data_IF_092320407010
#
_entry.id   IF_092320407010
#
_cell.length_a   1.000
_cell.length_b   1.000
_cell.length_c   1.000
_cell.angle_alpha   90.00
_cell.angle_beta   90.00
_cell.angle_gamma   90.00
#
_symmetry.space_group_name_H-M   'P 1'
#
loop_
_entity.id
_entity.type
_entity.pdbx_description
1 polymer ?
#
# COMPACT_ATOMS: atom_id res chain seq x y z
N UNK A 1 6.47 0.02 -37.19
CA UNK A 1 5.06 -1.21 -36.58
C UNK A 1 4.34 -1.43 -37.59
N UNK A 2 4.60 -2.55 -37.39
CA UNK A 2 3.30 -3.19 -38.84
C UNK A 2 2.10 -3.27 -38.15
N UNK A 3 0.82 -2.98 -39.03
CA UNK A 3 -0.66 -3.00 -38.67
C UNK A 3 -0.77 -4.61 -37.92
N UNK A 4 -1.36 -4.95 -36.74
CA UNK A 4 -2.33 -5.91 -36.34
C UNK A 4 -2.96 -6.72 -37.24
N UNK A 5 -2.26 -8.07 -37.27
CA UNK A 5 -3.39 -8.53 -38.03
C UNK A 5 -3.74 -9.86 -36.94
N UNK A 6 -5.22 -9.92 -37.44
CA UNK A 6 -6.58 -11.18 -36.79
C UNK A 6 -5.54 -12.36 -36.92
N UNK A 7 -5.66 -12.99 -35.85
CA UNK A 7 -4.70 -14.34 -35.82
C UNK A 7 -5.35 -15.30 -34.52
N UNK A 8 -6.79 -15.49 -34.61
CA UNK A 8 -7.56 -16.07 -33.54
C UNK A 8 -7.00 -15.91 -32.18
N UNK A 9 -6.78 -17.40 -31.89
CA UNK A 9 -6.04 -17.98 -30.18
C UNK A 9 -4.76 -17.82 -30.53
N UNK A 10 -4.10 -17.50 -31.48
CA UNK A 10 -2.89 -18.21 -31.90
C UNK A 10 -1.67 -17.29 -30.78
N UNK A 11 -1.86 -15.89 -30.60
CA UNK A 11 -1.80 -15.13 -28.97
C UNK A 11 -1.45 -15.88 -27.66
N UNK A 12 -2.72 -16.19 -27.84
CA UNK A 12 -2.84 -16.85 -26.01
C UNK A 12 -2.26 -18.24 -25.86
N UNK A 13 -2.14 -18.78 -27.57
CA UNK A 13 -1.40 -20.40 -27.16
C UNK A 13 0.15 -20.03 -26.88
N UNK A 14 0.55 -18.83 -28.14
CA UNK A 14 2.09 -18.50 -27.82
C UNK A 14 2.31 -18.70 -26.38
N UNK A 15 1.26 -17.02 -25.63
CA UNK A 15 1.82 -16.66 -24.41
C UNK A 15 1.91 -17.76 -23.48
N UNK A 16 0.97 -18.97 -23.49
CA UNK A 16 0.64 -20.18 -22.54
C UNK A 16 1.42 -20.41 -22.51
N UNK A 17 2.14 -21.99 -23.83
CA UNK A 17 2.87 -22.31 -24.16
C UNK A 17 4.43 -22.50 -24.31
N UNK A 18 4.37 -21.22 -25.23
CA UNK A 18 6.03 -21.22 -25.70
C UNK A 18 6.98 -19.97 -25.00
N UNK A 19 6.48 -19.11 -24.53
CA UNK A 19 6.31 -17.51 -23.76
C UNK A 19 6.77 -18.31 -22.41
N UNK A 20 8.18 -18.49 -22.22
CA UNK A 20 8.96 -18.16 -21.07
C UNK A 20 9.18 -17.14 -19.50
N UNK A 21 8.42 -16.31 -20.35
CA UNK A 21 8.24 -15.02 -19.18
C UNK A 21 7.23 -14.91 -18.86
N UNK A 22 5.99 -15.30 -19.31
CA UNK A 22 4.91 -15.58 -19.13
C UNK A 22 4.47 -15.75 -17.63
N UNK A 23 4.78 -16.73 -17.09
CA UNK A 23 4.74 -17.80 -15.53
C UNK A 23 5.56 -17.00 -14.79
N UNK A 24 6.55 -16.43 -15.41
CA UNK A 24 7.38 -15.90 -14.08
C UNK A 24 7.13 -14.09 -14.32
N UNK A 25 6.56 -14.08 -15.15
CA UNK A 25 5.89 -12.40 -14.97
C UNK A 25 4.61 -12.63 -13.77
N UNK A 26 3.73 -13.50 -13.57
CA UNK A 26 2.26 -13.71 -13.20
C UNK A 26 2.94 -13.90 -11.71
N UNK A 27 3.81 -14.95 -11.69
CA UNK A 27 4.50 -15.13 -10.49
C UNK A 27 5.03 -13.48 -9.21
N UNK A 28 5.42 -12.98 -10.16
CA UNK A 28 6.08 -11.84 -9.67
C UNK A 28 5.36 -10.54 -9.68
N UNK A 29 4.12 -10.56 -10.17
CA UNK A 29 2.39 -9.87 -9.98
C UNK A 29 2.23 -10.61 -8.90
N UNK A 30 1.82 -11.61 -9.24
CA UNK A 30 1.17 -12.29 -7.75
C UNK A 30 2.32 -11.64 -6.20
N UNK A 31 3.18 -12.00 -6.32
CA UNK A 31 4.33 -11.47 -4.99
C UNK A 31 4.04 -10.17 -5.12
N UNK A 32 4.44 -9.43 -5.74
CA UNK A 32 3.23 -8.09 -5.66
C UNK A 32 2.39 -7.52 -4.92
N UNK A 33 1.51 -8.15 -5.87
CA UNK A 33 0.29 -8.18 -5.26
C UNK A 33 -0.35 -8.24 -4.06
N UNK A 34 0.25 -9.64 -3.50
CA UNK A 34 0.15 -10.36 -1.88
C UNK A 34 1.19 -9.25 -0.74
N UNK A 35 2.04 -9.18 -1.44
CA UNK A 35 3.14 -8.29 -0.74
C UNK A 35 2.50 -6.78 -0.12
N UNK A 36 2.12 -6.04 -1.45
CA UNK A 36 1.75 -4.50 -1.03
C UNK A 36 0.26 -4.37 -0.97
N UNK A 37 -0.50 -4.79 -0.92
CA UNK A 37 -1.78 -4.62 -0.90
C UNK A 37 -1.83 -4.92 0.65
N UNK A 38 -1.96 -5.94 1.52
CA UNK A 38 -1.91 -5.98 3.07
C UNK A 38 -0.62 -4.92 3.43
N UNK A 39 0.43 -4.60 2.96
CA UNK A 39 0.91 -3.64 3.42
C UNK A 39 0.79 -1.95 3.73
N UNK A 40 0.11 -2.20 2.37
CA UNK A 40 -0.47 -1.08 2.26
C UNK A 40 -1.83 -0.45 3.16
N UNK A 41 -2.86 -1.27 3.02
CA UNK A 41 -3.93 -1.69 4.01
C UNK A 41 -3.91 -1.42 5.70
N UNK A 42 -2.43 -1.92 5.92
CA UNK A 42 -2.32 -2.58 7.56
C UNK A 42 -1.86 -0.72 7.86
N UNK A 43 -1.09 -0.33 6.77
CA UNK A 43 -0.32 0.84 7.13
C UNK A 43 -1.55 2.11 7.20
N UNK A 44 -2.32 1.83 5.87
CA UNK A 44 -3.89 3.15 6.08
C UNK A 44 -4.18 3.01 7.41
N UNK A 45 -4.90 1.61 7.77
CA UNK A 45 -5.65 1.48 8.81
C UNK A 45 -4.56 1.63 10.14
N UNK A 46 -3.57 1.85 10.28
CA UNK A 46 -2.69 1.71 11.65
C UNK A 46 -2.55 3.74 11.59
N UNK A 47 -2.49 4.68 10.63
CA UNK A 47 -2.36 5.71 10.19
C UNK A 47 -4.34 6.18 11.04
N UNK A 48 -5.00 5.86 10.10
CA UNK A 48 -6.36 6.50 10.37
C UNK A 48 -6.52 5.84 11.76
N UNK A 49 -6.24 4.53 12.58
CA UNK A 49 -6.70 4.40 13.97
C UNK A 49 -6.14 5.83 14.78
N UNK A 50 -4.74 6.13 14.41
CA UNK A 50 -4.20 6.88 15.43
C UNK A 50 -4.86 8.44 15.12
N UNK A 51 -5.27 8.68 14.09
CA UNK A 51 -6.12 9.98 13.81
C UNK A 51 -7.26 10.16 14.20
N UNK A 52 -7.69 9.01 14.81
CA UNK A 52 -9.38 8.45 14.89
C UNK A 52 -9.58 9.40 16.71
N UNK A 53 -8.15 9.25 17.57
CA UNK A 53 -8.39 10.31 18.38
C UNK A 53 -8.71 11.60 18.60
N UNK A 54 -9.31 12.06 18.09
CA UNK A 54 -9.45 13.62 17.95
C UNK A 54 -8.29 14.39 17.91
N UNK A 55 -7.08 14.07 17.07
CA UNK A 55 -6.37 15.00 17.56
C UNK A 55 -6.23 16.75 17.02
N UNK A 56 -6.26 17.54 17.89
CA UNK A 56 -6.49 18.91 18.02
C UNK A 56 -5.16 19.36 16.06
N UNK A 57 -6.29 19.87 15.41
CA UNK A 57 -5.70 20.10 14.27
C UNK A 57 -5.66 19.15 13.19
N UNK A 58 -7.02 18.25 12.92
CA UNK A 58 -7.27 16.63 12.10
C UNK A 58 -7.52 17.58 10.92
N UNK A 59 -7.70 18.45 10.26
CA UNK A 59 -7.84 19.25 9.14
C UNK A 59 -6.56 19.29 8.39
N UNK A 60 -5.65 19.68 8.98
CA UNK A 60 -3.96 19.98 8.38
C UNK A 60 -3.02 18.81 8.66
N UNK A 61 -3.19 17.31 9.67
CA UNK A 61 -2.94 16.20 9.44
C UNK A 61 -3.35 15.77 7.99
N UNK A 62 -4.68 15.59 8.14
CA UNK A 62 -5.54 14.34 6.45
C UNK A 62 -5.20 15.24 5.18
N UNK A 63 -4.94 16.32 5.28
CA UNK A 63 -4.32 17.50 3.86
C UNK A 63 -3.16 16.67 3.60
N UNK A 64 -2.29 16.74 4.73
CA UNK A 64 -0.51 16.71 4.68
C UNK A 64 -0.64 15.15 4.40
N UNK A 65 -1.13 13.88 4.76
CA UNK A 65 -1.30 12.59 4.77
C UNK A 65 -1.77 12.12 3.24
N UNK A 66 -3.33 13.48 2.84
CA UNK A 66 -3.52 12.70 2.00
C UNK A 66 -2.54 13.18 0.09
N UNK A 67 -1.83 13.79 0.41
CA UNK A 67 -0.72 14.43 -0.70
C UNK A 67 -0.37 13.10 -1.38
N UNK A 68 0.74 12.09 -0.39
CA UNK A 68 0.15 11.10 -1.12
C UNK A 68 0.13 10.59 -2.40
N UNK A 69 -1.53 10.48 -2.11
CA UNK A 69 -2.36 9.84 -2.72
C UNK A 69 -2.32 10.76 -3.77
N UNK A 70 -2.71 11.70 -4.10
CA UNK A 70 -3.02 12.96 -5.26
C UNK A 70 -1.23 12.75 -6.10
N UNK A 71 -0.34 13.11 -5.30
CA UNK A 71 0.62 13.09 -6.28
C UNK A 71 1.57 11.89 -6.95
N UNK A 72 1.03 10.49 -6.36
CA UNK A 72 1.43 9.26 -6.77
C UNK A 72 1.22 8.90 -7.90
N UNK A 73 0.42 9.16 -8.44
CA UNK A 73 -0.24 8.83 -9.97
C UNK A 73 1.08 9.51 -10.99
N UNK A 74 1.43 10.60 -10.96
CA UNK A 74 1.93 11.77 -11.53
C UNK A 74 3.54 10.70 -12.07
N UNK A 75 3.96 10.99 -12.90
CA UNK A 75 5.07 10.27 -13.95
C UNK A 75 6.11 11.16 -12.96
N UNK A 76 6.16 12.26 -12.45
CA UNK A 76 7.35 12.99 -11.74
C UNK A 76 7.39 12.40 -10.78
N UNK A 77 6.59 11.69 -9.89
CA UNK A 77 6.87 11.00 -8.58
C UNK A 77 7.33 9.83 -8.82
N UNK A 78 7.61 9.37 -9.98
CA UNK A 78 7.85 8.03 -10.08
C UNK A 78 9.54 8.61 -10.80
N UNK A 79 9.68 9.20 -11.50
CA UNK A 79 10.85 10.07 -11.43
C UNK A 79 11.55 10.13 -10.61
N UNK A 80 11.31 10.92 -9.07
CA UNK A 80 11.66 11.09 -8.25
C UNK A 80 12.13 10.13 -6.78
N UNK A 81 11.15 9.64 -6.82
CA UNK A 81 11.73 8.02 -6.18
C UNK A 81 12.58 7.38 -7.09
N UNK A 82 12.75 6.61 -8.52
CA UNK A 82 13.79 6.06 -9.00
C UNK A 82 14.93 7.23 -8.95
N UNK A 83 15.04 8.07 -8.66
CA UNK A 83 16.68 9.11 -8.52
C UNK A 83 17.39 8.85 -6.82
N UNK A 84 15.34 8.75 -6.14
CA UNK A 84 16.03 8.02 -4.93
C UNK A 84 16.56 6.89 -4.41
N UNK A 85 16.00 5.59 -5.29
CA UNK A 85 16.72 4.66 -5.24
C UNK A 85 17.93 4.13 -5.96
N UNK A 86 18.03 5.11 -6.68
CA UNK A 86 19.20 4.63 -7.94
C UNK A 86 20.17 4.77 -7.00
N UNK A 87 20.97 4.10 -7.56
CA UNK A 87 22.36 3.32 -6.98
C UNK A 87 23.55 4.45 -6.09
N UNK A 88 23.47 5.74 -6.81
CA UNK A 88 24.13 6.95 -6.39
C UNK A 88 23.19 8.09 -5.73
N UNK A 89 21.92 7.45 -5.15
CA UNK A 89 20.40 7.94 -4.82
C UNK A 89 20.83 8.65 -3.33
N UNK A 90 19.85 9.23 -3.08
CA UNK A 90 20.03 9.70 -1.47
C UNK A 90 19.47 9.01 -0.68
N UNK A 91 18.77 7.44 -1.19
CA UNK A 91 18.76 6.60 0.31
C UNK A 91 20.07 6.30 0.23
N UNK A 92 21.19 5.95 -0.40
CA UNK A 92 22.19 5.14 -0.44
C UNK A 92 23.29 6.08 0.14
N UNK A 93 23.26 7.37 -0.15
CA UNK A 93 23.82 8.53 0.75
C UNK A 93 23.59 8.28 1.94
N UNK A 94 22.15 8.35 2.63
CA UNK A 94 21.82 8.18 3.99
C UNK A 94 22.88 6.83 4.41
N UNK A 95 22.59 5.50 3.72
CA UNK A 95 23.24 4.70 4.54
C UNK A 95 24.46 4.53 4.35
N UNK A 96 25.55 5.41 3.62
CA UNK A 96 26.75 5.22 3.63
C UNK A 96 27.34 6.35 4.97
N UNK A 97 26.56 6.92 5.71
CA UNK A 97 26.70 7.67 7.01
C UNK A 97 27.03 6.64 8.27
N UNK A 98 26.46 5.25 7.89
CA UNK A 98 26.48 4.33 8.44
C UNK A 98 26.98 3.01 8.24
N UNK A 99 27.99 3.46 7.11
CA UNK A 99 29.00 2.61 6.92
C UNK A 99 28.90 1.46 5.80
N UNK A 100 27.54 1.81 5.73
CA UNK A 100 26.78 0.46 4.53
C UNK A 100 26.86 0.55 3.39
N UNK A 101 27.59 0.00 2.32
CA UNK A 101 27.62 -0.15 0.95
C UNK A 101 26.57 0.17 0.11
N UNK A 102 26.63 0.97 -0.83
CA UNK A 102 25.08 1.13 -1.75
C UNK A 102 24.72 -0.07 -2.27
N UNK A 103 23.27 0.44 -1.75
CA UNK A 103 22.27 -1.38 -2.54
C UNK A 103 22.00 -0.83 -4.12
N UNK A 104 21.56 -1.75 -5.00
CA UNK A 104 21.18 -1.99 -6.15
C UNK A 104 19.76 -2.10 -5.84
N UNK A 105 18.72 -1.08 -5.30
CA UNK A 105 17.50 -1.24 -5.12
C UNK A 105 16.74 -1.63 -6.30
N UNK A 106 17.16 -0.89 -7.35
CA UNK A 106 15.95 -1.07 -8.87
C UNK A 106 16.97 -1.93 -9.23
N UNK A 107 17.79 -2.58 -9.68
CA UNK A 107 18.73 -3.69 -9.73
C UNK A 107 18.18 -5.46 -9.39
N UNK A 108 18.18 -5.57 -8.53
CA UNK A 108 18.32 -6.53 -7.81
C UNK A 108 16.77 -6.80 -7.76
N UNK A 109 15.97 -8.28 -8.18
CA UNK A 109 14.86 -8.66 -8.35
C UNK A 109 13.90 -8.40 -7.21
N UNK A 110 14.69 -9.08 -5.68
CA UNK A 110 13.62 -8.55 -4.67
C UNK A 110 13.35 -7.52 -4.38
N UNK A 111 14.63 -6.92 -4.10
CA UNK A 111 14.54 -5.65 -3.89
C UNK A 111 13.89 -4.20 -4.72
N UNK A 112 13.85 -4.61 -5.85
CA UNK A 112 13.44 -4.10 -7.03
C UNK A 112 11.48 -4.06 -6.10
N UNK A 113 11.44 -5.20 -6.25
CA UNK A 113 9.79 -5.33 -5.53
C UNK A 113 9.25 -4.69 -4.65
N UNK A 114 10.66 -4.73 -3.26
CA UNK A 114 10.01 -3.78 -2.28
C UNK A 114 10.05 -2.46 -2.76
N UNK A 115 10.86 -2.10 -3.08
CA UNK A 115 11.11 -0.61 -3.92
C UNK A 115 10.09 -0.09 -4.20
N UNK A 116 9.33 -0.91 -4.94
CA UNK A 116 7.73 -0.44 -5.81
C UNK A 116 6.83 -0.67 -4.95
N UNK A 117 6.87 -1.81 -4.32
CA UNK A 117 6.18 -2.20 -2.94
C UNK A 117 5.83 -0.50 -1.93
N UNK A 118 6.67 -0.18 -1.37
CA UNK A 118 6.85 1.13 -0.72
C UNK A 118 6.30 2.26 -1.38
N UNK A 119 6.74 2.55 -2.29
CA UNK A 119 6.33 3.59 -3.53
C UNK A 119 4.83 3.31 -2.94
N UNK A 120 4.06 1.99 -3.84
CA UNK A 120 2.39 1.99 -3.02
C UNK A 120 2.01 2.04 -1.71
N UNK A 121 3.06 1.89 -0.82
CA UNK A 121 2.60 1.96 0.45
C UNK A 121 2.54 3.37 0.87
N UNK A 122 3.19 4.09 0.55
CA UNK A 122 3.89 5.50 0.69
C UNK A 122 2.25 6.48 0.34
N UNK A 123 1.86 5.31 -0.95
CA UNK A 123 0.32 6.16 -1.30
C UNK A 123 -0.84 5.81 -0.69
N UNK A 124 -0.36 5.28 0.26
CA UNK A 124 -2.03 5.18 1.49
C UNK A 124 -2.41 6.06 1.84
N UNK A 125 -3.12 7.56 1.32
CA UNK A 125 -3.53 8.53 1.77
C UNK A 125 -5.42 8.47 1.70
N UNK A 126 -5.58 8.09 0.50
CA UNK A 126 -6.65 7.80 0.27
C UNK A 126 -7.49 6.56 0.92
N UNK A 127 -6.99 5.37 1.03
CA UNK A 127 -7.39 4.03 1.68
C UNK A 127 -7.44 4.79 3.20
N UNK A 128 -6.26 5.81 3.66
CA UNK A 128 -7.00 5.86 5.50
C UNK A 128 -7.98 6.82 5.70
N UNK A 129 -8.36 7.75 4.58
CA UNK A 129 -9.18 8.59 4.98
C UNK A 129 -10.71 7.60 4.62
N UNK A 130 -10.78 6.83 3.94
CA UNK A 130 -11.43 6.08 3.71
C UNK A 130 -12.03 5.29 5.28
N UNK A 131 -10.74 4.66 5.67
CA UNK A 131 -10.98 3.98 7.14
C UNK A 131 -11.35 4.96 8.11
N UNK A 132 -10.52 6.22 8.13
CA UNK A 132 -10.57 6.95 8.99
C UNK A 132 -12.81 7.32 9.22
N UNK A 133 -12.69 7.20 8.00
CA UNK A 133 -14.47 7.65 8.38
C UNK A 133 -15.03 6.48 8.07
N UNK A 134 -14.62 5.24 7.90
CA UNK A 134 -15.32 3.79 8.45
C UNK A 134 -15.22 4.05 10.42
N UNK A 135 -13.86 4.14 10.96
CA UNK A 135 -13.29 4.48 12.22
C UNK A 135 -14.79 5.18 13.01
N UNK A 136 -14.75 6.24 12.57
CA UNK A 136 -15.83 7.27 13.31
C UNK A 136 -17.38 7.00 12.90
N UNK A 137 -17.35 6.14 12.59
CA UNK A 137 -18.82 5.88 12.43
C UNK A 137 -19.23 4.59 13.02
N UNK A 138 -18.40 4.05 13.86
CA UNK A 138 -18.52 3.07 14.85
C UNK A 138 -19.28 3.83 16.17
N UNK A 139 -20.44 2.84 16.46
CA UNK A 139 -21.25 3.46 17.55
C UNK A 139 -20.52 3.58 18.76
N UNK A 140 -21.07 4.66 19.55
CA UNK A 140 -20.02 5.01 20.63
C UNK A 140 -20.77 3.65 22.00
N UNK A 141 -21.65 3.34 21.87
CA UNK A 141 -22.63 2.71 22.46
C UNK A 141 -21.95 1.63 22.20
N UNK A 142 -21.67 0.74 21.03
CA UNK A 142 -20.73 -0.76 20.92
C UNK A 142 -19.52 -0.68 22.22
N UNK A 143 -18.65 0.52 21.94
CA UNK A 143 -17.97 0.58 22.88
C UNK A 143 -18.14 0.54 24.17
N UNK A 144 -18.89 1.05 24.81
CA UNK A 144 -19.59 1.34 25.90
C UNK A 144 -20.27 -0.10 26.61
N UNK A 145 -20.67 -0.58 26.09
CA UNK A 145 -20.93 -1.75 26.31
C UNK A 145 -20.05 -3.00 26.21
N UNK A 146 -18.95 -2.91 25.39
CA UNK A 146 -17.86 -3.64 25.62
C UNK A 146 -16.66 -3.24 27.15
N UNK A 147 -17.30 -2.39 27.47
CA UNK A 147 -16.34 -1.48 28.20
C UNK A 147 -16.69 -2.19 29.46
N UNK A 148 -18.74 -1.94 29.82
CA UNK A 148 -19.23 -2.56 31.07
C UNK A 148 -19.12 -4.20 30.79
N UNK A 149 -18.84 -5.00 29.96
CA UNK A 149 -18.56 -6.33 29.71
C UNK A 149 -16.89 -6.68 30.58
N UNK A 150 -16.05 -5.61 31.00
CA UNK A 150 -14.72 -5.83 31.15
C UNK A 150 -13.62 -6.16 29.91
N UNK A 151 -14.09 -5.60 28.32
CA UNK A 151 -13.15 -5.80 27.57
C UNK A 151 -11.86 -4.57 27.68
N UNK A 152 -10.95 -5.40 27.44
CA UNK A 152 -9.62 -4.48 27.18
C UNK A 152 -9.29 -4.01 25.90
N UNK A 153 -8.84 -2.68 25.64
CA UNK A 153 -8.55 -1.94 23.91
C UNK A 153 -8.21 -3.12 23.24
N UNK A 154 -7.47 -4.11 23.16
CA UNK A 154 -7.00 -4.66 22.16
C UNK A 154 -8.55 -5.79 22.12
N UNK A 155 -8.98 -5.80 22.82
CA UNK A 155 -10.26 -7.38 22.81
C UNK A 155 -11.55 -5.79 21.57
N UNK A 156 -11.50 -4.66 22.45
CA UNK A 156 -12.16 -4.17 21.52
C UNK A 156 -11.82 -3.51 20.22
N UNK A 157 -11.15 -3.41 20.46
CA UNK A 157 -10.32 -3.29 18.65
C UNK A 157 -10.84 -4.67 17.93
N UNK A 158 -10.27 -5.66 18.10
CA UNK A 158 -10.35 -6.74 17.67
C UNK A 158 -11.96 -7.61 17.03
N UNK A 159 -12.55 -6.92 18.14
CA UNK A 159 -13.85 -7.63 18.37
C UNK A 159 -15.69 -6.96 18.35
N UNK A 160 -14.83 -5.26 18.15
CA UNK A 160 -16.05 -4.75 17.93
C UNK A 160 -15.62 -3.73 16.94
N UNK A 161 -14.34 -3.12 16.53
CA UNK A 161 -13.74 -1.94 15.64
C UNK A 161 -13.45 -3.13 14.54
N UNK A 162 -13.05 -3.75 14.12
CA UNK A 162 -12.15 -4.85 13.18
C UNK A 162 -13.18 -5.54 12.34
N UNK A 163 -14.64 -6.25 12.91
CA UNK A 163 -16.06 -6.92 12.75
C UNK A 163 -16.64 -5.65 11.95
N UNK A 164 -17.01 -4.20 12.47
CA UNK A 164 -18.15 -3.85 11.81
C UNK A 164 -16.97 -2.64 10.88
N UNK A 165 -15.61 -2.41 10.81
CA UNK A 165 -15.34 -1.75 9.75
C UNK A 165 -15.00 -2.83 8.51
N UNK A 166 -15.23 -4.24 8.63
CA UNK A 166 -15.10 -5.25 7.85
C UNK A 166 -15.19 -5.17 6.24
N UNK A 167 -16.66 -4.39 6.32
CA UNK A 167 -16.99 -4.14 4.45
C UNK A 167 -15.86 -3.01 3.87
N UNK A 168 -15.60 -2.57 4.67
CA UNK A 168 -14.74 -0.92 4.62
C UNK A 168 -13.30 -1.69 3.60
N UNK A 169 -12.98 -2.57 4.68
CA UNK A 169 -11.55 -3.31 4.74
C UNK A 169 -11.79 -4.26 3.39
N UNK A 170 -12.47 -4.99 2.97
CA UNK A 170 -12.98 -5.76 1.89
C UNK A 170 -13.45 -4.85 1.08
N UNK A 171 -13.99 -3.50 1.23
CA UNK A 171 -13.56 -2.44 -0.45
C UNK A 171 -12.64 -1.98 -0.66
N UNK A 172 -11.69 -2.06 0.26
CA UNK A 172 -10.63 -1.43 0.16
C UNK A 172 -9.06 -2.32 -0.33
N UNK A 173 -9.86 -3.41 -0.53
CA UNK A 173 -8.92 -4.75 -0.86
C UNK A 173 -9.37 -5.00 -2.08
N UNK A 174 -10.12 -4.91 -2.54
CA UNK A 174 -10.57 -5.16 -4.48
C UNK A 174 -10.16 -4.00 -5.38
#
# INVERSE_FOLDING_TARGET
MSPPVFNGIENYRYMLTEDSLFWKSMGVTFAYVFLTIPLKLAFALGIAFVLNFQLRGIGFFRTAYYIPSILGSSVAIAVLWRALFAIDGLLNSFLAVFGIDAINWLGEPSLALMSVTLLRVWQFGSAMVIFLAALQNVPQSQYEAAMIDGASKWQMFMKVTVPLITPVIFFNFI
#
